data_IF_237017844893
#
_entry.id   IF_237017844893
#
_cell.length_a   1.000
_cell.length_b   1.000
_cell.length_c   1.000
_cell.angle_alpha   90.00
_cell.angle_beta   90.00
_cell.angle_gamma   90.00
#
_symmetry.space_group_name_H-M   'P 1'
#
loop_
_entity.id
_entity.type
_entity.pdbx_description
1 polymer ?
#
# COMPACT_ATOMS: atom_id res chain seq x y z
N UNK A 1 31.82 -54.43 9.57
CA UNK A 1 30.88 -53.97 8.41
C UNK A 1 31.22 -54.64 7.11
N UNK A 2 30.58 -54.56 6.34
CA UNK A 2 31.04 -55.04 4.83
C UNK A 2 30.90 -53.40 3.65
N UNK A 3 31.65 -53.41 3.10
CA UNK A 3 32.40 -52.40 2.63
C UNK A 3 30.76 -52.09 1.43
N UNK A 4 29.92 -53.06 1.05
CA UNK A 4 28.45 -53.17 0.14
C UNK A 4 27.97 -52.44 1.69
N UNK A 5 27.69 -52.61 2.48
CA UNK A 5 26.40 -51.84 3.51
C UNK A 5 26.84 -50.62 3.89
N UNK A 6 28.11 -50.16 3.67
CA UNK A 6 28.63 -48.85 4.04
C UNK A 6 27.55 -48.03 3.10
N UNK A 7 28.19 -48.32 1.75
CA UNK A 7 27.51 -47.80 0.52
C UNK A 7 26.52 -47.33 0.19
N UNK A 8 25.42 -48.40 0.28
CA UNK A 8 23.88 -48.22 0.65
C UNK A 8 23.21 -47.51 1.54
N UNK A 9 24.50 -47.13 2.53
CA UNK A 9 23.93 -46.82 4.01
C UNK A 9 24.36 -44.87 3.64
N UNK A 10 25.21 -45.40 2.35
CA UNK A 10 25.75 -43.63 1.81
C UNK A 10 24.55 -43.19 0.87
N UNK A 11 24.14 -43.99 0.03
CA UNK A 11 23.55 -43.34 -0.97
C UNK A 11 22.03 -43.37 -0.34
N UNK A 12 21.36 -44.31 0.75
CA UNK A 12 20.49 -43.59 1.47
C UNK A 12 20.22 -42.34 2.45
N UNK A 13 21.37 -41.88 2.95
CA UNK A 13 21.77 -40.92 3.24
C UNK A 13 21.65 -39.30 2.60
N UNK A 14 22.19 -40.00 1.19
CA UNK A 14 22.16 -39.01 0.24
C UNK A 14 20.61 -38.39 -0.24
N UNK A 15 19.81 -39.79 -0.52
CA UNK A 15 18.75 -39.65 -0.64
C UNK A 15 17.87 -38.61 -0.35
N UNK A 16 17.96 -38.78 0.90
CA UNK A 16 17.10 -38.30 2.29
C UNK A 16 17.92 -36.61 2.42
N UNK A 17 19.43 -36.25 2.03
CA UNK A 17 19.25 -34.93 2.33
C UNK A 17 18.89 -34.31 0.89
N UNK A 18 18.61 -34.97 0.00
CA UNK A 18 17.72 -34.74 -1.45
C UNK A 18 16.26 -34.31 -1.42
N UNK A 19 15.58 -35.24 -0.77
CA UNK A 19 14.26 -34.76 -0.13
C UNK A 19 14.67 -33.75 1.06
N UNK A 20 15.20 -33.79 2.25
CA UNK A 20 15.08 -32.63 2.74
C UNK A 20 15.41 -31.20 2.38
N UNK A 21 15.86 -31.26 1.28
CA UNK A 21 16.40 -30.01 0.34
C UNK A 21 15.59 -29.28 0.03
N UNK A 22 14.43 -30.32 -0.55
CA UNK A 22 13.04 -30.15 -1.31
C UNK A 22 12.19 -29.84 -0.55
N UNK A 23 12.22 -30.42 0.50
CA UNK A 23 11.18 -29.57 1.61
C UNK A 23 11.73 -27.82 2.22
N UNK A 24 13.10 -28.20 2.27
CA UNK A 24 13.17 -26.62 2.85
C UNK A 24 13.39 -25.61 1.35
N UNK A 25 13.18 -26.40 0.31
CA UNK A 25 12.98 -25.00 -0.70
C UNK A 25 10.99 -25.16 -0.72
N UNK A 26 10.03 -25.57 -0.42
CA UNK A 26 8.76 -25.50 -0.19
C UNK A 26 8.48 -24.50 0.69
N UNK A 27 8.99 -25.09 2.09
CA UNK A 27 9.26 -24.46 3.09
C UNK A 27 9.54 -22.39 2.92
N UNK A 28 10.64 -22.66 2.18
CA UNK A 28 10.85 -20.56 1.67
C UNK A 28 9.99 -20.92 1.12
N UNK A 29 8.68 -21.39 0.23
CA UNK A 29 8.17 -20.48 -0.63
C UNK A 29 6.50 -20.28 0.10
N UNK A 30 6.17 -21.29 0.90
CA UNK A 30 5.25 -21.11 2.02
C UNK A 30 5.60 -19.52 3.27
N UNK A 31 6.64 -19.52 3.29
CA UNK A 31 7.27 -18.62 4.35
C UNK A 31 7.33 -16.97 4.00
N UNK A 32 7.60 -16.78 2.27
CA UNK A 32 7.67 -15.75 1.45
C UNK A 32 6.31 -15.28 1.41
N UNK A 33 5.06 -16.32 1.28
CA UNK A 33 3.83 -15.75 0.83
C UNK A 33 3.42 -15.70 2.19
N UNK A 34 3.98 -16.12 3.37
CA UNK A 34 3.52 -15.67 5.14
C UNK A 34 4.01 -14.21 4.87
N UNK A 35 5.18 -13.85 4.50
CA UNK A 35 5.25 -12.17 4.69
C UNK A 35 4.80 -11.25 3.41
N UNK A 36 4.64 -11.90 2.51
CA UNK A 36 3.57 -11.02 1.80
C UNK A 36 2.48 -10.76 2.15
N UNK A 37 1.86 -11.78 3.15
CA UNK A 37 0.40 -11.64 3.16
C UNK A 37 0.32 -10.98 4.65
N UNK A 38 1.67 -10.82 5.38
CA UNK A 38 1.40 -10.07 6.80
C UNK A 38 1.85 -8.44 6.77
N UNK A 39 2.70 -8.49 5.03
CA UNK A 39 2.86 -7.21 5.21
C UNK A 39 1.58 -6.48 4.96
N UNK A 40 1.10 -6.55 3.66
CA UNK A 40 -0.14 -6.60 3.47
C UNK A 40 -1.19 -5.70 4.62
N UNK A 41 -2.05 -7.14 5.66
CA UNK A 41 -2.36 -7.00 6.62
C UNK A 41 -1.33 -5.82 7.97
N UNK A 42 -0.57 -5.65 7.41
CA UNK A 42 -0.31 -4.47 8.82
C UNK A 42 -0.47 -2.82 7.98
N UNK A 43 -0.44 -2.98 6.32
CA UNK A 43 -0.73 -1.86 5.77
C UNK A 43 -2.05 -1.54 5.95
N UNK A 44 -3.16 -2.54 5.92
CA UNK A 44 -4.51 -2.58 6.01
C UNK A 44 -5.03 -1.59 7.60
N UNK A 45 -4.28 -2.60 8.52
CA UNK A 45 -4.07 -2.67 10.32
C UNK A 45 -3.95 -0.97 10.35
N UNK A 46 -2.89 -0.26 9.70
CA UNK A 46 -2.81 0.97 9.37
C UNK A 46 -3.65 1.56 9.07
N UNK A 47 -4.24 1.33 8.04
CA UNK A 47 -5.35 2.43 7.41
C UNK A 47 -6.55 2.13 8.40
N UNK A 48 -6.65 1.15 9.09
CA UNK A 48 -7.72 1.22 10.14
C UNK A 48 -8.09 1.59 11.12
N UNK A 49 -6.65 2.02 11.54
CA UNK A 49 -6.34 2.70 12.97
C UNK A 49 -6.18 3.78 12.50
N UNK A 50 -5.97 4.74 11.26
CA UNK A 50 -6.09 5.78 11.48
C UNK A 50 -7.43 6.28 10.85
N UNK A 51 -8.39 5.36 10.02
CA UNK A 51 -9.53 5.70 10.14
C UNK A 51 -10.23 6.06 11.57
N UNK A 52 -10.14 5.42 12.64
CA UNK A 52 -10.97 5.49 13.70
C UNK A 52 -10.50 6.48 14.26
N UNK A 53 -8.92 6.64 14.25
CA UNK A 53 -8.74 8.24 14.73
C UNK A 53 -9.23 9.73 14.16
N UNK A 54 -9.20 9.15 13.10
CA UNK A 54 -9.66 10.60 12.30
C UNK A 54 -11.60 10.41 12.60
N UNK A 55 -12.28 9.66 12.69
CA UNK A 55 -13.37 9.78 13.16
C UNK A 55 -13.22 10.14 14.82
N UNK A 56 -12.56 9.45 15.56
CA UNK A 56 -12.43 9.98 16.58
C UNK A 56 -12.03 11.65 16.95
N UNK A 57 -11.69 12.05 16.32
CA UNK A 57 -11.55 13.18 15.97
C UNK A 57 -12.28 14.00 15.66
N UNK A 58 -13.16 13.71 14.59
CA UNK A 58 -14.40 14.66 13.95
C UNK A 58 -15.32 14.37 14.95
N UNK A 59 -15.34 13.74 16.00
CA UNK A 59 -16.75 13.16 17.20
C UNK A 59 -16.82 13.76 18.37
N UNK A 60 -15.27 14.98 18.59
CA UNK A 60 -15.52 15.80 19.38
C UNK A 60 -16.02 17.28 19.27
N UNK A 61 -17.29 17.44 20.29
CA UNK A 61 -18.23 18.69 20.34
C UNK A 61 -17.43 19.46 20.08
N UNK A 62 -17.39 20.79 19.10
CA UNK A 62 -16.88 21.89 19.40
C UNK A 62 -17.97 22.64 19.49
N UNK A 63 -17.76 22.59 21.28
CA UNK A 63 -18.77 23.79 21.90
C UNK A 63 -17.69 25.37 22.05
N UNK A 64 -18.49 26.22 21.58
CA UNK A 64 -18.41 27.82 21.43
C UNK A 64 -16.37 28.24 21.50
N UNK A 65 -16.95 29.54 20.40
CA UNK A 65 -17.24 30.50 20.86
C UNK A 65 -17.17 31.36 19.60
N UNK A 66 -18.74 32.53 19.85
CA UNK A 66 -19.37 33.62 19.35
C UNK A 66 -17.90 34.55 19.41
N UNK A 67 -17.67 35.72 18.92
CA UNK A 67 -17.65 36.63 18.65
C UNK A 67 -16.97 37.14 17.50
N UNK A 68 -17.67 37.99 16.57
CA UNK A 68 -17.77 39.35 15.91
C UNK A 68 -18.61 39.49 14.92
N UNK A 69 -19.54 40.41 14.47
CA UNK A 69 -20.38 41.30 13.61
C UNK A 69 -20.18 41.09 11.58
N UNK A 70 -21.01 41.62 11.65
CA UNK A 70 -20.92 41.18 9.70
C UNK A 70 -20.37 42.11 8.52
N UNK A 71 -19.46 41.40 7.96
CA UNK A 71 -19.48 42.11 6.79
C UNK A 71 -19.34 41.50 5.47
N UNK A 72 -19.22 41.22 4.30
CA UNK A 72 -18.54 40.68 3.21
C UNK A 72 -18.55 39.28 2.66
N UNK A 73 -19.31 39.07 2.03
CA UNK A 73 -19.30 38.24 0.41
C UNK A 73 -17.90 38.17 0.30
N UNK A 74 -17.83 36.47 0.38
CA UNK A 74 -17.42 35.71 -0.78
C UNK A 74 -17.34 34.57 -1.11
N UNK A 75 -18.18 33.99 -1.66
CA UNK A 75 -18.57 32.05 -1.92
C UNK A 75 -16.59 32.22 -2.43
N UNK A 76 -16.08 31.30 -1.82
CA UNK A 76 -15.48 30.68 -1.57
C UNK A 76 -16.03 28.68 -1.17
N UNK A 77 -16.55 28.21 -2.22
CA UNK A 77 -16.82 26.59 -2.16
C UNK A 77 -15.67 26.37 -1.54
N UNK A 78 -15.49 25.79 -0.91
CA UNK A 78 -14.37 24.57 0.33
C UNK A 78 -14.83 23.55 -0.15
N UNK A 79 -14.70 23.15 -1.28
CA UNK A 79 -15.45 21.38 -1.67
C UNK A 79 -14.41 20.88 -0.57
N UNK A 80 -15.05 20.10 -0.08
CA UNK A 80 -14.23 18.79 1.08
C UNK A 80 -13.71 18.18 -0.12
N UNK A 81 -12.24 18.76 -0.46
CA UNK A 81 -11.61 17.76 -1.14
C UNK A 81 -10.01 18.13 -0.60
N UNK A 82 -10.27 16.89 0.75
CA UNK A 82 -10.61 15.55 0.49
C UNK A 82 -8.93 14.68 0.44
N UNK A 83 -8.83 14.60 1.89
CA UNK A 83 -7.13 13.79 2.36
C UNK A 83 -6.85 12.95 0.74
N UNK A 84 -7.61 12.15 0.44
CA UNK A 84 -7.44 11.22 -1.28
C UNK A 84 -6.87 11.95 -2.01
N UNK A 85 -7.43 13.56 -2.25
CA UNK A 85 -6.99 14.17 -3.26
C UNK A 85 -5.25 14.55 -2.73
N UNK A 86 -5.09 15.37 -1.91
CA UNK A 86 -3.50 15.15 -1.48
C UNK A 86 -2.87 13.61 -1.84
N UNK A 87 -2.93 12.54 -1.40
CA UNK A 87 -2.41 11.72 -1.30
C UNK A 87 -1.67 11.37 -2.99
N UNK A 88 -3.30 11.31 -3.78
CA UNK A 88 -2.91 11.23 -5.45
C UNK A 88 -1.94 12.48 -5.63
N UNK A 89 -1.76 13.69 -5.08
CA UNK A 89 -0.80 14.86 -5.85
C UNK A 89 0.20 14.32 -5.47
N UNK A 90 0.64 13.53 -4.06
CA UNK A 90 2.00 13.08 -3.53
C UNK A 90 2.38 12.37 -3.86
N UNK A 91 1.87 11.17 -4.33
CA UNK A 91 1.97 9.91 -5.24
C UNK A 91 2.56 10.38 -6.99
N UNK A 92 1.91 11.07 -7.66
CA UNK A 92 2.21 12.16 -8.61
C UNK A 92 3.14 12.83 -8.46
N UNK A 93 3.64 13.42 -7.54
CA UNK A 93 4.88 13.70 -7.05
C UNK A 93 6.38 13.24 -6.81
N UNK A 94 5.77 11.74 -6.56
CA UNK A 94 6.80 10.96 -6.53
C UNK A 94 7.30 10.21 -7.23
N UNK A 95 6.89 10.41 -8.80
CA UNK A 95 6.60 9.94 -9.76
C UNK A 95 5.87 8.84 -9.88
N UNK A 96 4.86 8.53 -9.35
CA UNK A 96 4.20 7.46 -9.93
C UNK A 96 3.26 7.70 -10.84
N UNK A 97 1.98 6.85 -11.45
CA UNK A 97 0.77 7.39 -12.12
C UNK A 97 -0.42 6.90 -11.47
N UNK A 98 -0.94 7.90 -11.20
CA UNK A 98 -2.44 7.89 -10.38
C UNK A 98 -3.55 7.70 -11.47
N UNK A 99 -3.27 7.92 -12.92
CA UNK A 99 -4.72 7.37 -13.67
C UNK A 99 -4.68 5.66 -13.63
N UNK A 100 -6.14 5.27 -14.00
CA UNK A 100 -6.36 3.81 -13.97
C UNK A 100 -5.49 3.28 -15.25
N UNK A 101 -4.86 3.28 -16.04
CA UNK A 101 -4.59 2.60 -17.03
C UNK A 101 -2.80 2.25 -16.48
N UNK A 102 -1.92 2.94 -15.81
CA UNK A 102 -0.72 2.86 -15.22
C UNK A 102 -0.73 3.05 -13.23
N UNK A 103 -1.88 2.88 -12.63
CA UNK A 103 -1.37 3.24 -11.33
C UNK A 103 -0.58 2.66 -10.51
N UNK A 104 0.40 3.27 -9.89
CA UNK A 104 1.41 2.74 -9.08
C UNK A 104 2.51 2.57 -10.17
N UNK A 105 2.56 2.73 -11.27
CA UNK A 105 3.90 2.38 -11.98
C UNK A 105 4.78 3.61 -11.88
N UNK A 106 6.00 3.73 -11.68
CA UNK A 106 6.86 4.53 -12.11
C UNK A 106 7.18 5.39 -13.82
N UNK A 107 6.77 6.49 -13.65
CA UNK A 107 6.95 7.51 -14.87
C UNK A 107 8.36 7.17 -15.02
N UNK A 108 8.44 6.66 -16.31
CA UNK A 108 9.90 6.23 -17.11
C UNK A 108 10.28 7.75 -17.60
N UNK A 109 8.80 8.36 -18.27
CA UNK A 109 8.96 9.85 -19.37
C UNK A 109 8.00 10.83 -19.28
N UNK A 110 8.27 11.85 -18.70
CA UNK A 110 7.76 13.12 -19.23
C UNK A 110 6.12 12.92 -17.94
N UNK A 111 5.15 13.98 -18.20
CA UNK A 111 4.48 14.10 -17.42
C UNK A 111 3.56 13.21 -18.04
N UNK A 112 2.18 12.66 -17.40
CA UNK A 112 0.86 11.93 -18.13
C UNK A 112 -0.24 12.81 -17.80
N UNK A 113 -0.73 13.01 -19.24
CA UNK A 113 -1.66 13.69 -19.28
C UNK A 113 -3.31 13.39 -18.89
N UNK A 114 -2.96 11.94 -18.44
CA UNK A 114 -4.34 11.70 -17.62
C UNK A 114 -4.24 12.06 -16.22
N UNK A 115 -3.13 11.66 -16.08
CA UNK A 115 -3.03 11.94 -14.55
C UNK A 115 -3.21 13.62 -14.19
N UNK A 116 -2.04 14.52 -15.26
CA UNK A 116 -2.89 15.99 -15.10
C UNK A 116 -4.14 16.35 -15.40
N UNK A 117 -5.18 15.54 -16.14
CA UNK A 117 -6.20 15.58 -16.09
C UNK A 117 -6.97 15.15 -14.63
N UNK A 118 -6.36 14.78 -14.60
CA UNK A 118 -7.04 13.96 -13.39
C UNK A 118 -7.26 15.31 -12.09
N UNK A 119 -5.70 15.70 -11.73
CA UNK A 119 -5.32 16.68 -10.68
C UNK A 119 -6.03 18.27 -11.07
N UNK A 120 -6.22 18.71 -12.41
CA UNK A 120 -6.31 20.07 -13.10
C UNK A 120 -7.98 20.25 -12.82
N UNK A 121 -8.78 19.09 -12.19
CA UNK A 121 -10.21 19.15 -11.84
C UNK A 121 -10.68 19.21 -13.45
N UNK A 122 -11.29 18.47 -13.95
CA UNK A 122 -11.78 18.62 -15.32
C UNK A 122 -12.70 19.42 -15.98
N UNK A 123 -12.08 20.55 -16.58
CA UNK A 123 -13.12 21.57 -16.59
C UNK A 123 -13.09 21.49 -18.31
N UNK A 124 -14.15 21.13 -18.91
CA UNK A 124 -14.42 21.07 -19.64
C UNK A 124 -15.75 20.35 -20.44
N UNK A 125 -17.33 20.54 -20.04
CA UNK A 125 -18.45 20.42 -20.69
C UNK A 125 -19.04 19.15 -20.00
#
# INVERSE_FOLDING_TARGET
MDKREIFVKMASIEERIGDLYREIGELKDVIVNLMEENAALHVENQHLRNRIETKEASAKPQDQKLKTSPAEKRREKKVVVGEGYDNLARLYAEGFHICNVHYGSLRKEGDCLFCLSFLSGGTSK
#
